data_IF_290848472776
#
_entry.id   IF_290848472776
#
_cell.length_a   1.000
_cell.length_b   1.000
_cell.length_c   1.000
_cell.angle_alpha   90.00
_cell.angle_beta   90.00
_cell.angle_gamma   90.00
#
_symmetry.space_group_name_H-M   'P 1'
#
loop_
_entity.id
_entity.type
_entity.pdbx_description
1 polymer ?
#
# COMPACT_ATOMS: atom_id res chain seq x y z
N UNK A 1 6.75 7.59 15.35
CA UNK A 1 8.44 8.58 15.09
C UNK A 1 8.66 8.51 13.90
N UNK A 2 8.15 9.55 13.36
CA UNK A 2 8.72 10.09 11.79
C UNK A 2 10.59 9.84 11.17
N UNK A 3 11.47 9.54 12.60
CA UNK A 3 12.67 9.18 12.68
C UNK A 3 13.27 8.38 12.13
N UNK A 4 12.44 6.93 12.37
CA UNK A 4 12.33 6.02 11.98
C UNK A 4 12.15 5.75 10.61
N UNK A 5 11.72 6.70 9.78
CA UNK A 5 11.33 6.52 8.61
C UNK A 5 11.94 6.73 7.35
N UNK A 6 12.81 5.94 6.68
CA UNK A 6 13.31 5.95 5.57
C UNK A 6 12.09 6.32 4.36
N UNK A 7 12.49 7.67 3.64
CA UNK A 7 11.91 7.96 2.47
C UNK A 7 13.07 7.62 1.13
N UNK A 8 12.56 6.93 -0.19
CA UNK A 8 13.40 6.72 -0.71
C UNK A 8 12.49 7.11 -2.16
N UNK A 9 13.29 8.49 -2.70
CA UNK A 9 12.81 8.42 -4.29
C UNK A 9 12.80 7.97 -5.40
N UNK A 10 12.09 7.06 -6.14
CA UNK A 10 12.58 6.26 -6.83
C UNK A 10 12.00 6.97 -8.51
N UNK A 11 12.74 6.68 -9.68
CA UNK A 11 12.46 7.27 -11.47
C UNK A 11 11.61 6.17 -11.99
N UNK A 12 10.03 6.10 -11.50
CA UNK A 12 8.92 5.39 -12.01
C UNK A 12 9.09 4.08 -11.37
N UNK A 13 8.21 3.76 -11.24
CA UNK A 13 7.46 1.99 -10.58
C UNK A 13 8.90 1.05 -11.23
N UNK A 14 9.76 0.56 -11.95
CA UNK A 14 10.91 0.08 -11.97
C UNK A 14 11.40 0.08 -10.77
N UNK A 15 11.98 1.02 -11.07
CA UNK A 15 12.65 1.74 -9.62
C UNK A 15 12.37 1.43 -8.34
N UNK A 16 11.28 2.10 -8.20
CA UNK A 16 10.13 1.94 -7.06
C UNK A 16 10.59 0.36 -6.69
N UNK A 17 10.15 -0.37 -7.61
CA UNK A 17 9.91 -2.11 -7.41
C UNK A 17 11.40 -2.45 -6.81
N UNK A 18 12.50 -2.07 -7.44
CA UNK A 18 13.68 -2.32 -7.53
C UNK A 18 14.16 -2.15 -5.61
N UNK A 19 13.55 -0.86 -5.95
CA UNK A 19 14.06 -0.26 -4.03
C UNK A 19 13.39 -1.34 -3.08
N UNK A 20 11.90 -1.24 -3.34
CA UNK A 20 11.48 -2.69 -2.43
C UNK A 20 11.98 -3.68 -2.33
N UNK A 21 12.23 -4.20 -2.98
CA UNK A 21 13.06 -5.47 -3.54
C UNK A 21 14.17 -5.30 -2.17
N UNK A 22 15.15 -4.61 -2.65
CA UNK A 22 16.37 -4.32 -1.65
C UNK A 22 15.93 -3.90 -0.38
N UNK A 23 14.75 -3.22 0.13
CA UNK A 23 14.45 -2.90 1.43
C UNK A 23 14.31 -3.85 1.91
N UNK A 24 13.12 -4.99 1.44
CA UNK A 24 12.45 -6.13 1.79
C UNK A 24 13.68 -6.88 1.95
N UNK A 25 14.90 -7.32 1.54
CA UNK A 25 15.88 -7.92 1.08
C UNK A 25 17.18 -8.22 2.57
N UNK A 26 16.86 -6.50 2.41
CA UNK A 26 18.00 -6.49 4.01
C UNK A 26 17.35 -6.80 5.05
N UNK A 27 16.30 -7.26 5.29
CA UNK A 27 15.52 -7.71 6.51
C UNK A 27 15.56 -6.74 7.91
N UNK A 28 15.94 -5.68 7.66
CA UNK A 28 16.13 -4.11 8.28
C UNK A 28 14.56 -3.61 8.57
N UNK A 29 13.63 -3.91 7.85
CA UNK A 29 12.32 -3.64 7.19
C UNK A 29 10.96 -4.40 7.90
N UNK A 30 10.04 -3.80 9.04
CA UNK A 30 9.16 -4.87 9.57
C UNK A 30 7.91 -3.83 8.61
N UNK A 31 8.06 -2.97 7.66
CA UNK A 31 6.96 -2.66 6.74
C UNK A 31 7.89 -1.86 5.40
N UNK A 32 7.34 -1.93 4.15
CA UNK A 32 7.87 -1.06 3.03
C UNK A 32 6.64 -0.98 2.32
N UNK A 33 6.44 0.84 2.10
CA UNK A 33 5.15 1.50 1.55
C UNK A 33 5.91 1.86 0.37
N UNK A 34 5.35 1.16 -0.61
CA UNK A 34 5.51 1.29 -2.30
C UNK A 34 4.23 2.25 -2.79
N UNK A 35 4.78 3.48 -3.22
CA UNK A 35 4.08 4.46 -3.65
C UNK A 35 3.96 3.82 -5.41
N UNK A 36 2.90 3.57 -6.28
CA UNK A 36 2.90 3.53 -7.08
C UNK A 36 1.98 4.19 -7.90
N UNK A 37 2.58 5.36 -9.24
CA UNK A 37 1.74 6.07 -9.70
C UNK A 37 0.93 5.23 -10.83
N UNK A 38 -0.59 6.50 -11.01
CA UNK A 38 -1.61 5.96 -11.67
C UNK A 38 -2.13 4.63 -12.19
N UNK A 39 -0.81 3.60 -12.72
CA UNK A 39 -1.48 2.55 -13.29
C UNK A 39 -0.96 1.01 -13.04
N UNK A 40 -0.43 1.44 -11.74
CA UNK A 40 0.79 0.00 -10.80
C UNK A 40 1.05 -1.00 -11.56
N UNK A 41 1.70 -1.33 -12.88
CA UNK A 41 1.83 -2.81 -13.88
C UNK A 41 2.95 -3.18 -13.06
N UNK A 42 2.51 -3.81 -12.04
CA UNK A 42 3.49 -4.77 -11.05
C UNK A 42 3.22 -6.14 -12.04
N UNK A 43 4.31 -6.94 -12.35
CA UNK A 43 4.34 -8.58 -13.43
C UNK A 43 4.55 -9.52 -12.23
N UNK A 44 3.27 -10.42 -12.21
CA UNK A 44 3.43 -11.48 -11.17
C UNK A 44 4.70 -12.00 -10.70
N UNK A 45 5.55 -12.33 -11.23
CA UNK A 45 7.15 -12.58 -11.42
C UNK A 45 7.68 -11.52 -9.99
N UNK A 46 7.42 -10.40 -9.90
CA UNK A 46 7.77 -9.24 -9.23
C UNK A 46 7.04 -9.60 -8.01
N UNK A 47 6.01 -9.98 -8.15
CA UNK A 47 4.83 -9.90 -6.78
C UNK A 47 5.00 -11.29 -6.13
N UNK A 48 6.25 -12.29 -7.11
CA UNK A 48 6.27 -13.91 -6.96
C UNK A 48 7.94 -13.13 -5.63
N UNK A 49 8.36 -12.61 -6.01
CA UNK A 49 9.79 -12.37 -5.53
C UNK A 49 9.32 -11.88 -4.37
N UNK A 50 8.59 -10.13 -3.88
CA UNK A 50 8.67 -9.79 -2.94
C UNK A 50 8.24 -10.41 -2.34
N UNK A 51 7.10 -11.35 -2.51
CA UNK A 51 6.37 -11.77 -1.37
C UNK A 51 6.75 -13.24 -1.00
N UNK A 52 7.59 -14.03 -1.52
CA UNK A 52 9.20 -15.06 -1.09
C UNK A 52 9.79 -13.75 -0.11
N UNK A 53 10.42 -12.87 -0.55
CA UNK A 53 11.31 -12.13 0.56
C UNK A 53 10.13 -11.23 1.60
N UNK A 54 9.51 -11.23 1.49
CA UNK A 54 8.80 -10.74 2.74
C UNK A 54 7.88 -11.82 3.66
N UNK A 55 7.96 -12.43 3.13
CA UNK A 55 7.83 -14.21 3.93
C UNK A 55 9.20 -14.19 4.75
N UNK A 56 10.17 -14.22 4.13
CA UNK A 56 11.48 -14.85 4.96
C UNK A 56 11.79 -13.75 5.57
N UNK A 57 11.74 -12.48 5.64
CA UNK A 57 12.37 -11.10 6.20
C UNK A 57 11.09 -11.25 7.32
N UNK A 58 10.15 -11.44 7.55
CA UNK A 58 8.45 -11.17 8.06
C UNK A 58 8.28 -9.71 7.93
N UNK A 59 8.49 -8.98 6.99
CA UNK A 59 8.41 -7.88 6.52
C UNK A 59 6.99 -7.33 5.28
N UNK A 60 5.61 -6.84 5.83
CA UNK A 60 4.65 -6.21 5.22
C UNK A 60 5.26 -5.63 4.00
N UNK A 61 4.67 -5.58 2.87
CA UNK A 61 5.07 -4.62 1.87
C UNK A 61 3.54 -4.13 1.48
N UNK A 62 3.15 -3.01 1.38
CA UNK A 62 2.44 -2.29 1.09
C UNK A 62 1.97 -1.34 -0.05
N UNK A 63 1.70 -1.80 -1.01
CA UNK A 63 1.11 -0.76 -2.52
C UNK A 63 -0.04 0.02 -2.05
N UNK A 64 0.45 1.58 -2.17
CA UNK A 64 -0.60 2.47 -2.45
C UNK A 64 -0.59 2.63 -4.27
N UNK A 65 -2.01 3.23 -4.40
CA UNK A 65 -2.18 2.49 -5.73
C UNK A 65 -3.33 3.73 -6.08
N UNK A 66 -3.71 4.80 -7.26
CA UNK A 66 -4.77 5.56 -7.61
C UNK A 66 -5.69 4.80 -8.42
N UNK A 67 -5.55 3.19 -8.30
CA UNK A 67 -6.37 2.19 -8.75
C UNK A 67 -7.94 2.81 -8.00
N UNK A 68 -9.40 2.73 -8.40
CA UNK A 68 -10.93 2.41 -8.20
C UNK A 68 -10.62 1.19 -7.79
N UNK A 69 -12.30 1.38 -6.94
CA UNK A 69 -12.36 -0.30 -5.90
C UNK A 69 -12.87 -1.32 -6.86
N UNK A 70 -13.44 -1.31 -8.37
CA UNK A 70 -13.70 -2.08 -9.62
C UNK A 70 -12.95 -2.41 -10.36
N UNK A 71 -11.58 -1.79 -10.55
CA UNK A 71 -10.30 -1.94 -10.96
C UNK A 71 -9.59 -3.25 -10.59
N UNK A 72 -8.74 -4.44 -11.45
CA UNK A 72 -8.23 -5.56 -10.99
C UNK A 72 -7.38 -5.36 -9.89
N UNK A 73 -7.03 -6.02 -8.85
CA UNK A 73 -6.11 -5.88 -8.29
C UNK A 73 -4.47 -5.85 -8.85
N UNK A 74 -3.54 -5.57 -8.25
CA UNK A 74 -2.08 -5.95 -8.62
C UNK A 74 -2.09 -7.15 -9.06
N UNK A 75 -2.20 -7.82 -8.60
CA UNK A 75 -2.41 -9.39 -9.08
C UNK A 75 -3.10 -10.27 -8.22
N UNK A 76 -3.05 -11.53 -8.53
CA UNK A 76 -2.67 -13.16 -7.88
C UNK A 76 -2.88 -13.15 -6.50
N UNK A 77 -1.20 -12.79 -6.21
CA UNK A 77 -0.79 -12.50 -4.74
C UNK A 77 -0.92 -11.46 -3.92
N UNK A 78 -1.49 -10.59 -4.40
CA UNK A 78 -2.29 -9.72 -3.09
C UNK A 78 -2.80 -10.42 -1.90
N UNK A 79 -2.82 -10.01 -1.07
CA UNK A 79 -3.57 -10.89 0.01
C UNK A 79 -4.34 -10.01 0.80
N UNK A 80 -4.47 -8.94 0.79
CA UNK A 80 -5.03 -8.30 1.17
C UNK A 80 -5.60 -6.32 0.05
N UNK A 81 -6.60 -6.09 -0.37
CA UNK A 81 -6.97 -4.92 -0.63
C UNK A 81 -8.18 -3.66 -0.21
N UNK A 82 -7.23 -2.81 0.28
CA UNK A 82 -8.17 -2.05 0.63
C UNK A 82 -8.54 -1.03 -0.34
N UNK A 83 -9.83 -0.08 -0.36
CA UNK A 83 -10.38 1.23 -1.05
C UNK A 83 -10.19 2.47 -0.05
N UNK A 84 -9.99 2.78 -0.20
CA UNK A 84 -10.24 4.59 0.80
C UNK A 84 -10.53 5.88 -0.12
N UNK A 85 -11.57 6.55 0.95
CA UNK A 85 -12.57 7.18 -0.39
C UNK A 85 -12.37 8.70 1.27
N UNK A 86 -11.99 9.79 0.79
CA UNK A 86 -12.44 11.20 1.83
C UNK A 86 -13.32 11.80 1.35
N UNK A 87 -14.15 12.02 2.17
CA UNK A 87 -15.29 12.86 2.03
C UNK A 87 -14.96 14.37 2.95
N UNK A 88 -15.55 15.59 2.29
CA UNK A 88 -15.45 16.89 3.45
C UNK A 88 -14.69 17.61 2.58
N UNK A 89 -14.90 18.94 3.18
CA UNK A 89 -13.82 19.71 3.16
C UNK A 89 -13.27 20.70 4.38
N UNK A 90 -13.80 20.30 5.36
CA UNK A 90 -13.68 20.96 6.69
C UNK A 90 -12.81 19.31 7.59
N UNK A 91 -13.78 19.14 8.46
CA UNK A 91 -13.28 18.46 9.16
C UNK A 91 -13.69 17.21 7.87
N UNK A 92 -12.75 15.72 7.62
CA UNK A 92 -13.69 15.11 6.88
C UNK A 92 -12.91 13.50 7.11
N UNK A 93 -14.01 12.94 6.44
CA UNK A 93 -14.28 11.13 6.94
C UNK A 93 -13.32 10.66 5.89
N UNK A 94 -13.01 9.64 6.24
CA UNK A 94 -12.03 8.52 5.54
C UNK A 94 -12.80 7.28 5.35
N UNK A 95 -13.63 7.13 4.46
CA UNK A 95 -14.00 5.45 4.53
C UNK A 95 -12.86 4.53 4.03
N UNK A 96 -12.28 3.33 4.61
CA UNK A 96 -11.48 1.77 4.70
C UNK A 96 -12.41 0.93 4.09
N UNK A 97 -12.85 0.55 2.86
CA UNK A 97 -13.37 -0.42 2.13
C UNK A 97 -12.56 -1.81 2.21
N UNK A 98 -12.44 -2.81 2.82
CA UNK A 98 -11.85 -4.07 2.01
C UNK A 98 -12.34 -4.63 1.29
N UNK A 99 -11.62 -4.63 0.00
CA UNK A 99 -12.79 -5.26 -1.26
C UNK A 99 -11.76 -6.64 -1.77
N UNK A 100 -10.91 -6.96 -1.25
CA UNK A 100 -10.28 -8.37 -1.03
C UNK A 100 -9.63 -9.10 0.40
N UNK A 101 -9.71 -9.79 0.67
CA UNK A 101 -9.19 -10.59 1.62
C UNK A 101 -9.69 -12.30 1.41
N UNK A 102 -7.85 -12.57 1.49
CA UNK A 102 -7.46 -14.05 1.81
C UNK A 102 -7.90 -14.87 2.72
N UNK A 103 -7.94 -14.48 3.62
CA UNK A 103 -8.01 -14.77 5.14
C UNK A 103 -9.20 -14.69 5.86
N UNK A 104 -9.87 -13.89 5.24
CA UNK A 104 -11.76 -13.78 5.63
C UNK A 104 -12.40 -13.49 4.73
N UNK A 105 -13.34 -14.44 5.00
CA UNK A 105 -14.80 -13.76 3.96
C UNK A 105 -15.60 -12.50 3.80
N UNK A 106 -15.02 -11.98 5.09
CA UNK A 106 -16.20 -10.44 5.22
C UNK A 106 -15.25 -8.89 5.04
N UNK A 107 -16.19 -8.58 4.10
CA UNK A 107 -15.92 -7.35 3.88
C UNK A 107 -15.77 -6.77 4.68
N UNK A 108 -14.53 -6.00 5.63
CA UNK A 108 -14.77 -4.93 6.70
C UNK A 108 -14.71 -3.52 5.72
N UNK A 109 -15.77 -2.66 6.62
CA UNK A 109 -15.89 -0.93 6.17
C UNK A 109 -15.36 -0.73 8.00
N UNK A 110 -14.30 0.76 7.45
CA UNK A 110 -14.47 1.50 8.49
C UNK A 110 -14.45 2.70 8.40
N UNK A 111 -15.14 3.64 9.09
CA UNK A 111 -15.03 5.03 8.72
C UNK A 111 -14.36 5.90 10.03
N UNK A 112 -13.69 6.60 9.44
CA UNK A 112 -12.69 7.60 11.06
C UNK A 112 -12.88 9.35 10.09
N UNK A 113 -13.42 9.80 11.34
CA UNK A 113 -12.91 11.52 11.33
C UNK A 113 -11.91 11.34 11.67
N UNK A 114 -11.39 12.92 10.24
CA UNK A 114 -10.00 13.59 10.38
C UNK A 114 -10.55 14.59 10.82
N UNK A 115 -9.75 15.31 11.51
CA UNK A 115 -9.32 16.78 11.56
C UNK A 115 -7.94 17.09 10.59
N UNK A 116 -8.06 17.95 9.93
CA UNK A 116 -6.58 18.14 8.91
C UNK A 116 -5.47 18.82 9.62
N UNK A 117 -4.64 18.95 9.56
CA UNK A 117 -3.68 19.54 10.55
C UNK A 117 -3.98 21.21 10.33
N UNK A 118 -3.70 21.83 11.83
CA UNK A 118 -4.29 23.04 11.66
C UNK A 118 -3.09 23.99 11.07
N UNK A 119 -3.98 24.82 10.19
CA UNK A 119 -3.65 25.63 9.03
C UNK A 119 -3.70 25.22 7.83
N UNK A 120 -4.19 24.28 7.49
CA UNK A 120 -4.54 24.10 6.17
C UNK A 120 -6.16 24.50 5.81
N UNK A 121 -6.59 25.86 5.58
CA UNK A 121 -7.73 25.88 5.42
C UNK A 121 -7.63 26.50 3.69
#
# INVERSE_FOLDING_TARGET
>A
DLSAVAAIRACGETDSLMAAEWLVRSGAMGLVIVDLEVHGNVTDACLGRLLKLAERNQCAVLFLTCKRGQDPSLGSRISLRGCITRSGTGPFVTDIRTTKDKRSNSGSRQSRWYHGPSGMH
#
